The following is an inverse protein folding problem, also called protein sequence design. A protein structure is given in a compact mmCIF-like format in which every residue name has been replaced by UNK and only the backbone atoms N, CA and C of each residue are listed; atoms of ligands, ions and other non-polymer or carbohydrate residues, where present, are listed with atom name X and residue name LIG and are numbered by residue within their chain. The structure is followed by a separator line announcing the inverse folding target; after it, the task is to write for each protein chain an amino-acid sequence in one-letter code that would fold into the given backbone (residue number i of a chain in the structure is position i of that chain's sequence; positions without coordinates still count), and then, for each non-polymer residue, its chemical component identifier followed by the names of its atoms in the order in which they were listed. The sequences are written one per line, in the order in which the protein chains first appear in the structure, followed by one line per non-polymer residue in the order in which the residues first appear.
data_IF_261773186104
#
_entry.id   IF_261773186104
#
_cell.length_a   1.000
_cell.length_b   1.000
_cell.length_c   1.000
_cell.angle_alpha   90.00
_cell.angle_beta   90.00
_cell.angle_gamma   90.00
#
_symmetry.space_group_name_H-M   'P 1'
#
loop_
_entity.id
_entity.type
_entity.pdbx_description
1 polymer ?
#
# COMPACT_ATOMS: atom_id res chain seq x y z
N UNK A 1 7.83 11.69 16.91
CA UNK A 1 7.63 11.51 15.59
C UNK A 1 5.88 11.03 15.46
N UNK A 2 5.39 11.81 14.22
CA UNK A 2 3.73 11.04 13.89
C UNK A 2 4.30 9.59 13.32
N UNK A 3 2.74 8.99 13.73
CA UNK A 3 2.38 7.53 13.63
C UNK A 3 3.96 6.35 13.61
N UNK A 4 4.32 6.76 15.10
CA UNK A 4 5.06 5.59 15.88
C UNK A 4 4.62 4.22 15.59
N UNK A 5 3.30 4.28 15.86
CA UNK A 5 2.76 3.19 15.66
C UNK A 5 2.39 3.10 13.94
N UNK A 6 2.44 1.81 13.72
CA UNK A 6 1.86 1.31 12.16
C UNK A 6 0.23 1.51 12.41
N UNK A 7 -0.76 1.35 13.85
CA UNK A 7 -2.00 1.32 13.50
C UNK A 7 -2.79 2.83 13.41
N UNK A 8 -1.78 3.45 14.30
CA UNK A 8 -2.07 5.25 14.24
C UNK A 8 -1.81 5.20 12.60
N UNK A 9 -1.44 5.05 11.83
CA UNK A 9 -1.08 5.36 10.52
C UNK A 9 -2.37 4.54 9.59
N UNK A 10 -2.47 3.77 10.04
CA UNK A 10 -3.68 2.91 9.41
C UNK A 10 -5.16 3.40 9.42
N UNK A 11 -5.38 3.89 10.89
CA UNK A 11 -6.32 4.61 11.38
C UNK A 11 -6.48 6.39 10.79
N UNK A 12 -5.94 6.54 10.18
CA UNK A 12 -5.60 7.97 9.37
C UNK A 12 -5.52 7.31 8.17
N UNK A 13 -5.25 6.34 7.50
CA UNK A 13 -5.44 5.92 5.71
C UNK A 13 -7.46 5.54 5.91
N UNK A 14 -7.71 5.08 6.98
CA UNK A 14 -9.22 4.71 7.43
C UNK A 14 -10.26 5.36 7.21
N UNK A 15 -9.10 6.85 7.65
CA UNK A 15 -10.55 7.95 7.94
C UNK A 15 -10.62 9.39 7.15
N UNK A 16 -9.13 9.46 6.38
CA UNK A 16 -9.50 11.08 6.09
C UNK A 16 -8.41 10.99 4.64
N UNK A 17 -7.83 9.73 4.06
CA UNK A 17 -6.82 10.15 2.82
C UNK A 17 -7.53 9.55 1.47
N UNK A 18 -8.78 8.40 1.74
CA UNK A 18 -8.92 7.44 0.77
C UNK A 18 -9.47 8.15 -0.62
N UNK A 19 -9.64 9.05 -0.77
CA UNK A 19 -10.03 10.04 -2.04
C UNK A 19 -8.69 10.22 -3.06
N UNK A 20 -7.57 11.05 -1.47
CA UNK A 20 -6.33 10.86 -2.43
C UNK A 20 -5.78 9.88 -2.84
N UNK A 21 -5.77 8.69 -2.08
CA UNK A 21 -5.58 7.20 -2.29
C UNK A 21 -6.05 6.44 -3.90
N UNK A 22 -7.22 6.58 -3.92
CA UNK A 22 -7.92 6.80 -5.37
C UNK A 22 -7.78 7.21 -6.55
N UNK A 23 -7.46 8.63 -5.77
CA UNK A 23 -7.10 9.56 -7.54
C UNK A 23 -5.80 9.11 -7.58
N UNK A 24 -4.32 8.54 -6.95
CA UNK A 24 -3.26 8.55 -6.83
C UNK A 24 -3.65 6.80 -8.08
N UNK A 25 -4.31 6.32 -7.83
CA UNK A 25 -4.79 4.38 -7.80
C UNK A 25 -5.38 4.71 -9.14
N UNK A 26 -5.77 6.22 -10.02
CA UNK A 26 -6.83 5.71 -10.57
C UNK A 26 -7.66 5.33 -10.49
N UNK A 27 -8.57 5.15 -9.55
CA UNK A 27 -10.02 4.71 -8.93
C UNK A 27 -11.10 5.38 -8.65
N UNK A 28 -12.36 4.86 -8.91
CA UNK A 28 -13.47 5.64 -9.49
C UNK A 28 -14.02 5.72 -7.58
N UNK A 29 -13.94 7.05 -6.77
CA UNK A 29 -14.41 6.89 -5.49
C UNK A 29 -15.71 6.31 -5.50
N UNK A 30 -16.54 6.61 -6.11
CA UNK A 30 -18.24 6.17 -6.11
C UNK A 30 -18.49 4.51 -5.77
N UNK A 31 -17.36 3.86 -6.67
CA UNK A 31 -17.40 2.55 -6.12
C UNK A 31 -16.09 1.93 -5.10
N UNK A 32 -15.78 2.36 -4.87
CA UNK A 32 -14.59 1.99 -3.68
C UNK A 32 -15.43 1.59 -2.55
N UNK A 33 -14.87 0.64 -2.06
CA UNK A 33 -14.95 -0.29 -0.76
C UNK A 33 -13.41 -0.45 -0.09
N UNK A 34 -13.47 0.13 0.98
CA UNK A 34 -11.67 -0.55 1.49
C UNK A 34 -12.42 -1.50 2.68
N UNK A 35 -11.67 -2.64 2.64
CA UNK A 35 -11.56 -3.58 4.18
C UNK A 35 -10.39 -3.59 4.30
N UNK A 36 -10.41 -3.72 5.90
CA UNK A 36 -9.27 -3.45 6.85
C UNK A 36 -8.59 -5.01 7.28
N UNK A 37 -7.64 -5.00 7.42
CA UNK A 37 -7.10 -6.45 8.08
C UNK A 37 -7.40 -8.13 7.29
N UNK A 38 -7.39 -8.03 5.88
CA UNK A 38 -8.16 -8.66 4.78
C UNK A 38 -7.04 -9.87 4.99
N UNK A 39 -7.30 -11.02 5.28
CA UNK A 39 -6.42 -12.25 5.26
C UNK A 39 -6.63 -12.99 3.96
N UNK A 40 -5.23 -13.43 3.59
CA UNK A 40 -5.30 -13.81 2.00
C UNK A 40 -4.47 -15.24 2.09
N UNK A 41 -3.92 -16.08 0.98
CA UNK A 41 -3.92 -17.56 1.17
C UNK A 41 -2.58 -17.67 1.93
N UNK A 42 -2.71 -18.44 2.83
CA UNK A 42 -0.91 -18.48 3.71
C UNK A 42 -1.13 -17.55 4.91
N UNK A 43 -2.04 -17.23 5.27
CA UNK A 43 -2.27 -16.92 6.47
C UNK A 43 -1.85 -14.98 6.69
N UNK A 44 -1.90 -14.92 5.03
CA UNK A 44 -0.86 -13.33 4.88
C UNK A 44 -1.39 -12.93 4.73
N UNK A 45 -2.06 -11.45 6.29
CA UNK A 45 -3.04 -10.60 6.46
C UNK A 45 -2.84 -9.04 5.71
N UNK A 46 -3.05 -8.10 5.04
CA UNK A 46 -3.10 -7.12 4.04
C UNK A 46 -3.73 -5.81 5.65
N UNK A 47 -3.33 -4.94 5.08
CA UNK A 47 -3.76 -3.74 6.00
C UNK A 47 -5.46 -3.15 5.07
N UNK A 48 -4.99 -3.35 4.12
CA UNK A 48 -6.33 -2.77 3.05
C UNK A 48 -6.15 -3.15 2.39
N UNK A 49 -7.63 -4.09 2.11
CA UNK A 49 -8.02 -4.33 0.32
C UNK A 49 -8.95 -3.76 -0.01
N UNK A 50 -8.62 -3.13 -1.31
CA UNK A 50 -9.25 -1.77 -1.93
C UNK A 50 -10.34 -2.61 -3.20
N UNK A 51 -11.43 -2.59 -3.01
CA UNK A 51 -12.12 -2.92 -4.18
C UNK A 51 -12.91 -1.74 -4.75
N UNK A 52 -13.13 -2.07 -6.56
CA UNK A 52 -13.94 -1.16 -7.62
C UNK A 52 -14.55 -2.39 -8.14
N UNK A 53 -16.12 -1.85 -7.74
CA UNK A 53 -17.26 -2.85 -8.76
C UNK A 53 -17.02 -4.35 -8.23
N UNK A 54 -16.86 -4.56 -6.90
CA UNK A 54 -16.59 -5.90 -6.08
C UNK A 54 -15.37 -6.62 -6.79
N UNK A 55 -14.43 -5.82 -7.42
CA UNK A 55 -13.12 -6.93 -8.19
C UNK A 55 -12.10 -6.56 -6.52
N UNK A 56 -11.26 -6.92 -6.50
CA UNK A 56 -9.93 -6.44 -5.70
C UNK A 56 -8.98 -5.66 -7.07
N UNK A 57 -9.00 -4.49 -6.49
CA UNK A 57 -8.08 -3.19 -7.33
C UNK A 57 -6.86 -3.08 -6.96
N UNK A 58 -6.50 -3.28 -5.19
CA UNK A 58 -5.42 -2.75 -4.86
C UNK A 58 -5.43 -3.69 -3.32
N UNK A 59 -4.30 -4.06 -3.30
CA UNK A 59 -4.14 -4.32 -1.49
C UNK A 59 -2.85 -3.37 -1.18
N UNK A 60 -2.93 -3.11 -0.11
CA UNK A 60 -2.20 -2.05 0.56
C UNK A 60 -1.29 -2.65 1.68
N UNK A 61 -0.60 -2.75 1.72
CA UNK A 61 0.68 -2.34 2.95
C UNK A 61 1.10 -1.16 3.33
N UNK A 62 1.25 -1.19 4.77
CA UNK A 62 1.49 -0.25 5.66
C UNK A 62 2.84 -0.21 6.19
N UNK A 63 3.77 0.86 6.54
CA UNK A 63 4.42 0.68 7.12
C UNK A 63 4.71 2.29 8.71
N UNK A 64 4.78 1.94 9.63
CA UNK A 64 4.84 3.20 10.50
C UNK A 64 6.11 4.02 9.93
N UNK A 65 5.88 5.19 10.50
CA UNK A 65 7.15 6.40 10.80
C UNK A 65 8.51 5.79 11.04
N UNK A 66 8.70 4.51 12.30
CA UNK A 66 10.09 4.35 12.31
C UNK A 66 10.29 2.86 12.21
N UNK A 67 10.18 3.08 11.25
CA UNK A 67 10.81 1.29 10.42
C UNK A 67 12.39 1.82 10.07
N UNK A 68 13.32 0.80 10.10
CA UNK A 68 14.58 0.35 9.22
C UNK A 68 14.11 -0.18 7.92
N UNK A 69 15.53 -0.07 7.06
CA UNK A 69 15.84 -1.10 6.22
C UNK A 69 15.41 -1.94 6.06
N UNK A 70 15.75 -3.36 7.01
CA UNK A 70 14.70 -4.28 7.53
C UNK A 70 13.25 -4.23 7.19
N UNK A 71 12.77 -3.59 7.63
CA UNK A 71 11.26 -3.92 7.85
C UNK A 71 10.72 -2.99 6.67
N UNK A 72 11.06 -1.96 5.85
CA UNK A 72 10.95 -1.46 4.84
C UNK A 72 11.17 -2.31 3.23
N UNK A 73 12.33 -3.79 3.42
CA UNK A 73 12.21 -4.66 2.62
C UNK A 73 11.02 -5.56 2.96
N UNK A 74 11.18 -5.76 3.98
CA UNK A 74 9.99 -6.94 4.80
C UNK A 74 8.30 -6.29 4.04
N UNK A 75 8.29 -4.95 3.54
CA UNK A 75 7.30 -4.50 2.98
C UNK A 75 7.18 -4.60 1.78
N UNK A 76 8.49 -4.49 1.34
CA UNK A 76 8.37 -5.24 -0.22
C UNK A 76 8.06 -6.36 -0.61
N UNK A 77 8.46 -7.15 0.39
CA UNK A 77 7.73 -8.86 0.22
C UNK A 77 6.95 -9.03 0.25
N UNK A 78 6.31 -8.60 1.21
CA UNK A 78 4.97 -8.42 1.24
C UNK A 78 4.08 -7.84 0.20
N UNK A 79 4.29 -7.07 -0.75
CA UNK A 79 3.79 -6.06 -1.91
C UNK A 79 3.74 -7.55 -2.66
N UNK A 80 5.01 -8.18 -2.82
CA UNK A 80 5.36 -9.14 -4.14
C UNK A 80 4.63 -10.46 -3.88
N UNK A 81 3.75 -10.79 -2.84
CA UNK A 81 2.96 -11.78 -2.46
C UNK A 81 1.71 -11.64 -3.09
N UNK A 82 1.05 -10.15 -2.73
CA UNK A 82 0.09 -9.46 -3.34
C UNK A 82 -0.04 -9.27 -4.62
N UNK A 83 1.00 -9.48 -5.19
CA UNK A 83 1.43 -9.31 -6.80
C UNK A 83 1.30 -10.81 -7.28
N UNK A 84 1.89 -11.76 -6.34
CA UNK A 84 1.63 -13.50 -6.83
C UNK A 84 0.37 -13.72 -6.43
N UNK A 85 -0.62 -12.99 -5.48
CA UNK A 85 -2.35 -13.11 -5.46
C UNK A 85 -2.71 -13.18 -6.94
N UNK A 86 -2.66 -11.75 -7.43
CA UNK A 86 -3.53 -11.23 -8.83
C UNK A 86 -2.67 -12.33 -9.47
N UNK A 87 -1.64 -12.26 -9.87
CA UNK A 87 -1.19 -12.61 -11.10
C UNK A 87 -1.87 -14.15 -11.10
N UNK A 88 -2.23 -15.03 -10.00
CA UNK A 88 -2.21 -16.42 -10.28
C UNK A 88 -4.41 -16.55 -9.66
N UNK A 89 -3.94 -15.19 -9.65
CA UNK A 89 -6.00 -15.53 -9.11
C UNK A 89 -6.06 -16.36 -7.63
N UNK A 90 -5.07 -15.82 -6.78
CA UNK A 90 -5.35 -16.87 -5.52
C UNK A 90 -6.44 -16.10 -5.11
N UNK A 91 -7.16 -16.47 -4.39
CA UNK A 91 -8.36 -16.07 -3.45
C UNK A 91 -9.14 -17.43 -2.40
N UNK A 92 -9.10 -16.79 -1.23
CA UNK A 92 -9.81 -17.54 -0.30
C UNK A 92 -10.97 -17.20 -0.12
N UNK A 93 -11.88 -16.26 -0.79
CA UNK A 93 -12.75 -15.82 -0.24
C UNK A 93 -13.00 -15.48 -1.89
N UNK A 94 -12.96 -16.10 -2.73
CA UNK A 94 -13.30 -15.82 -4.35
C UNK A 94 -13.51 -14.87 -4.87
N UNK A 95 -12.27 -14.22 -4.13
CA UNK A 95 -12.12 -12.27 -5.12
C UNK A 95 -11.68 -12.61 -6.35
N UNK A 96 -12.12 -11.86 -7.37
CA UNK A 96 -11.97 -11.45 -8.50
C UNK A 96 -11.64 -10.30 -8.39
N UNK A 97 -9.87 -10.13 -9.27
CA UNK A 97 -8.75 -9.20 -9.49
C UNK A 97 -9.06 -8.21 -10.78
N UNK A 98 -9.30 -6.97 -10.56
CA UNK A 98 -9.34 -6.16 -11.86
C UNK A 98 -7.67 -6.25 -12.44
N UNK A 99 -7.93 -6.20 -14.06
CA UNK A 99 -6.73 -6.20 -14.48
C UNK A 99 -5.70 -4.98 -14.19
N UNK A 100 -6.25 -4.25 -13.93
CA UNK A 100 -5.00 -2.78 -13.60
C UNK A 100 -4.47 -2.94 -11.98
N UNK A 101 -5.02 -3.91 -11.36
CA UNK A 101 -4.43 -4.28 -9.84
C UNK A 101 -3.38 -3.79 -9.10
N UNK A 102 -3.19 -2.68 -7.96
CA UNK A 102 -1.84 -2.46 -7.48
C UNK A 102 -1.60 -3.05 -6.49
N UNK A 103 -0.10 -3.30 -6.27
CA UNK A 103 0.32 -3.79 -5.06
C UNK A 103 0.95 -2.68 -4.31
N UNK A 104 0.60 -2.45 -3.28
CA UNK A 104 0.97 -0.71 -2.53
C UNK A 104 1.49 -1.24 -1.46
N UNK A 105 2.75 -0.36 -1.51
CA UNK A 105 3.88 -0.06 -0.43
C UNK A 105 3.52 1.35 0.34
N UNK A 106 2.72 1.65 1.33
CA UNK A 106 2.14 2.71 1.77
C UNK A 106 3.07 3.19 3.16
N UNK A 107 3.96 4.42 3.43
CA UNK A 107 4.39 4.78 4.41
C UNK A 107 4.44 6.82 4.75
N UNK A 108 4.86 6.91 5.72
CA UNK A 108 4.82 8.22 5.90
C UNK A 108 6.09 9.28 5.75
N UNK A 109 6.35 9.97 5.25
CA UNK A 109 7.60 11.08 5.06
C UNK A 109 8.65 10.70 5.32
N UNK A 110 8.45 10.16 7.17
CA UNK A 110 9.50 10.42 7.90
C UNK A 110 10.24 8.99 7.86
N UNK A 111 9.46 7.95 6.95
CA UNK A 111 10.50 6.94 6.85
C UNK A 111 11.32 7.06 5.76
N UNK A 112 11.66 8.53 4.62
CA UNK A 112 12.73 9.10 4.15
C UNK A 112 13.46 9.72 4.83
N UNK A 113 12.91 10.38 5.74
CA UNK A 113 13.80 11.46 6.30
C UNK A 113 15.05 11.11 7.23
N UNK A 114 13.97 9.98 8.05
CA UNK A 114 15.20 9.34 8.86
C UNK A 114 15.86 7.98 8.83
N UNK A 115 16.42 8.04 7.87
CA UNK A 115 16.60 6.55 7.05
C UNK A 115 17.84 7.09 5.64
N UNK A 116 18.91 6.18 5.44
CA UNK A 116 19.72 6.44 4.50
C UNK A 116 19.80 5.60 3.14
N UNK A 117 18.64 4.74 3.25
CA UNK A 117 18.14 3.81 2.07
C UNK A 117 17.76 4.57 1.13
N UNK A 118 17.99 4.03 0.10
CA UNK A 118 17.45 4.72 -1.68
C UNK A 118 16.58 4.19 -1.89
N UNK A 119 15.29 4.49 -1.96
CA UNK A 119 14.14 3.47 -2.32
C UNK A 119 13.83 3.15 -3.95
N UNK A 120 14.85 4.01 -4.61
CA UNK A 120 14.69 3.91 -6.38
C UNK A 120 16.06 2.44 -6.23
N UNK A 121 16.70 1.99 -5.18
CA UNK A 121 17.71 1.06 -5.80
C UNK A 121 17.27 -0.49 -5.30
N UNK A 122 15.58 -0.22 -4.29
CA UNK A 122 15.46 -1.93 -4.30
C UNK A 122 14.76 -2.15 -5.49
N UNK A 123 14.38 -3.53 -5.47
CA UNK A 123 13.38 -4.51 -6.26
C UNK A 123 12.35 -4.23 -5.88
N UNK A 124 10.63 -4.47 -6.63
CA UNK A 124 10.19 -4.36 -6.58
C UNK A 124 8.84 -5.13 -7.75
N UNK A 125 8.21 -5.51 -7.61
CA UNK A 125 6.62 -6.03 -8.33
C UNK A 125 6.02 -5.13 -9.31
N UNK A 126 5.71 -5.30 -10.45
CA UNK A 126 5.24 -4.74 -11.46
C UNK A 126 4.24 -4.08 -11.32
N UNK A 127 3.00 -3.98 -10.55
CA UNK A 127 1.83 -3.30 -10.68
C UNK A 127 2.36 -2.62 -9.17
N UNK A 128 3.62 -2.15 -8.55
CA UNK A 128 4.02 -1.12 -8.03
C UNK A 128 3.28 -0.07 -7.39
N UNK A 129 2.98 0.64 -6.22
CA UNK A 129 2.44 1.80 -5.84
C UNK A 129 2.88 2.07 -5.07
N UNK A 130 3.98 2.87 -4.79
CA UNK A 130 4.94 3.84 -3.64
C UNK A 130 4.06 4.48 -3.28
N UNK A 131 3.81 4.59 -2.05
CA UNK A 131 2.70 5.87 -1.47
C UNK A 131 3.55 6.50 -0.42
N UNK A 132 3.71 8.22 -0.13
CA UNK A 132 4.21 8.55 0.92
C UNK A 132 3.09 9.41 1.39
N UNK A 133 2.99 9.40 2.23
CA UNK A 133 1.94 10.43 3.38
C UNK A 133 2.90 11.39 3.92
N UNK A 134 2.50 12.62 3.75
CA UNK A 134 3.07 13.60 4.14
C UNK A 134 1.84 13.59 5.67
N UNK A 135 3.09 13.72 6.79
CA UNK A 135 2.13 13.80 8.15
C UNK A 135 1.63 14.97 8.68
N UNK A 136 1.63 15.94 8.02
CA UNK A 136 1.13 17.41 8.43
C UNK A 136 0.11 18.17 7.64
N UNK A 137 0.05 17.74 6.28
CA UNK A 137 -0.75 18.45 5.55
C UNK A 137 -1.39 17.21 4.93
N UNK A 138 -1.38 15.40 4.92
CA UNK A 138 -1.97 14.72 4.47
C UNK A 138 -1.77 14.69 3.16
N UNK A 139 -1.30 15.14 2.21
CA UNK A 139 -0.79 15.22 1.00
C UNK A 139 -0.21 13.31 0.87
N UNK A 140 -0.91 12.99 -0.30
CA UNK A 140 -0.40 11.81 -1.14
C UNK A 140 0.19 11.86 -2.07
N UNK A 141 1.71 11.02 -2.05
CA UNK A 141 2.61 11.24 -2.65
C UNK A 141 3.01 10.25 -3.75
N UNK A 142 3.01 9.86 -4.53
CA UNK A 142 3.57 8.65 -5.81
C UNK A 142 4.97 8.90 -5.89
N UNK A 143 5.71 7.75 -5.35
CA UNK A 143 7.00 7.57 -5.69
C UNK A 143 7.57 7.02 -7.27
N UNK A 144 7.69 7.76 -7.68
CA UNK A 144 7.82 7.28 -9.10
C UNK A 144 9.55 6.74 -9.56
N UNK A 145 9.80 5.78 -10.51
CA UNK A 145 11.00 5.14 -10.71
C UNK A 145 11.84 6.44 -11.83
N UNK A 146 11.12 7.68 -11.61
CA UNK A 146 11.99 9.01 -12.53
C UNK A 146 13.36 9.56 -11.24
N UNK A 147 14.10 8.93 -11.53
CA UNK A 147 16.08 9.71 -10.69
C UNK A 147 15.74 11.36 -11.11
N UNK A 148 15.25 11.97 -10.08
CA UNK A 148 16.07 13.43 -10.54
C UNK A 148 17.72 13.15 -10.30
#
# INVERSE_FOLDING_TARGET
MPYRLEKDFQDLIASNIQKDICSVLEMDYKDFKLLREDTYINGITADFTLFERNKVRAIIECKSGAIGVSEYARGIGQIFQYEYFFENHLSLKNYGFCQNFNSVLVFPESVLKNNDFNVGLFKYPKSKKILEINSHNLAVRHINDKKN
#
